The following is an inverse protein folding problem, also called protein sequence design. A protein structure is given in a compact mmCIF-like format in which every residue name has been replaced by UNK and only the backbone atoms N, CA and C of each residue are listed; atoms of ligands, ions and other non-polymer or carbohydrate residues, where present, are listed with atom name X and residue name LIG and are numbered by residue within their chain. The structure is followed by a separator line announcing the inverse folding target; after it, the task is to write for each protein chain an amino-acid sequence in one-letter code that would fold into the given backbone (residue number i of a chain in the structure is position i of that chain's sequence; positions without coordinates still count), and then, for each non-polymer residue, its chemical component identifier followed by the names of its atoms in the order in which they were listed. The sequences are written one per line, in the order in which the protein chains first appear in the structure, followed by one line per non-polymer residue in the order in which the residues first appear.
data_IF_498969079143
#
_entry.id   IF_498969079143
#
_cell.length_a   1.000
_cell.length_b   1.000
_cell.length_c   1.000
_cell.angle_alpha   90.00
_cell.angle_beta   90.00
_cell.angle_gamma   90.00
#
_symmetry.space_group_name_H-M   'P 1'
#
loop_
_entity.id
_entity.type
_entity.pdbx_description
1 polymer ?
#
# COMPACT_ATOMS: atom_id res chain seq x y z
N UNK A 1 22.73 1.91 -3.39
CA UNK A 1 21.42 2.75 -3.34
C UNK A 1 20.37 1.40 -3.72
N UNK A 2 19.99 1.87 -2.63
CA UNK A 2 18.59 0.42 -2.68
C UNK A 2 17.64 0.69 -3.32
N UNK A 3 17.07 1.28 -4.48
CA UNK A 3 16.20 1.66 -4.92
C UNK A 3 15.42 0.49 -5.11
N UNK A 4 13.92 0.41 -4.07
CA UNK A 4 13.36 -0.63 -3.69
C UNK A 4 12.38 -0.22 -5.33
N UNK A 5 12.31 -0.22 -6.46
CA UNK A 5 10.96 -0.08 -7.30
C UNK A 5 9.75 -0.89 -7.34
N UNK A 6 8.92 -0.86 -7.77
CA UNK A 6 8.10 -1.60 -7.67
C UNK A 6 7.87 -2.20 -8.83
N UNK A 7 8.19 -3.86 -8.56
CA UNK A 7 8.04 -4.92 -9.61
C UNK A 7 6.61 -4.82 -10.78
N UNK A 8 5.76 -4.19 -10.85
CA UNK A 8 4.58 -3.60 -11.52
C UNK A 8 4.82 -2.61 -12.43
N UNK A 9 5.86 -1.61 -11.84
CA UNK A 9 6.45 -0.28 -12.58
C UNK A 9 6.86 -0.35 -13.92
N UNK A 10 6.51 -0.04 -14.84
CA UNK A 10 6.70 0.54 -16.24
C UNK A 10 6.68 1.55 -17.16
N UNK A 11 8.00 2.13 -16.65
CA UNK A 11 8.31 3.41 -17.69
C UNK A 11 7.18 4.47 -17.17
N UNK A 12 7.02 4.43 -15.43
CA UNK A 12 6.62 5.20 -14.16
C UNK A 12 5.10 4.67 -14.35
N UNK A 13 4.69 3.92 -14.98
CA UNK A 13 3.13 3.39 -15.03
C UNK A 13 3.15 2.53 -14.48
N UNK A 14 2.39 2.18 -12.98
CA UNK A 14 1.73 1.26 -13.14
C UNK A 14 1.04 0.20 -13.11
N UNK A 15 1.71 -1.19 -13.95
CA UNK A 15 0.87 -2.03 -14.67
C UNK A 15 -0.42 -2.86 -14.10
N UNK A 16 -0.64 -2.93 -12.65
CA UNK A 16 -1.11 -3.26 -11.67
C UNK A 16 -2.53 -2.43 -11.30
N UNK A 17 -2.29 -1.29 -11.83
CA UNK A 17 -3.36 -0.24 -10.96
C UNK A 17 -3.38 0.79 -12.08
N UNK A 18 -4.04 -0.26 -13.40
CA UNK A 18 -5.06 1.10 -14.31
C UNK A 18 -4.28 1.83 -14.93
N UNK A 19 -3.32 1.92 -15.47
CA UNK A 19 -2.15 2.81 -16.10
C UNK A 19 -1.63 4.17 -15.61
N UNK A 20 -2.40 3.94 -13.99
CA UNK A 20 -1.75 5.15 -13.15
C UNK A 20 -0.29 5.63 -12.69
N UNK A 21 -0.07 6.11 -12.71
CA UNK A 21 1.48 6.85 -12.15
C UNK A 21 1.82 5.96 -11.16
N UNK A 22 3.04 5.54 -10.96
CA UNK A 22 3.65 4.31 -10.10
C UNK A 22 3.54 5.15 -8.77
N UNK A 23 2.69 5.35 -7.81
CA UNK A 23 2.90 6.07 -6.78
C UNK A 23 2.88 4.60 -5.30
N UNK A 24 4.02 4.68 -4.69
CA UNK A 24 3.69 3.58 -3.41
C UNK A 24 2.89 3.62 -2.35
N UNK A 25 1.87 2.43 -2.38
CA UNK A 25 0.98 3.04 -1.29
C UNK A 25 -0.33 3.62 -1.86
N UNK A 26 -0.92 3.72 -3.09
CA UNK A 26 -1.55 3.63 -3.73
C UNK A 26 -2.83 2.38 -3.80
N UNK A 27 -4.31 2.89 -3.81
CA UNK A 27 -5.19 1.80 -3.39
C UNK A 27 -4.79 0.84 -4.66
N UNK A 28 -4.63 -0.59 -4.53
CA UNK A 28 -4.31 -1.61 -5.37
C UNK A 28 -3.01 -2.09 -5.78
N UNK A 29 -2.01 -0.80 -4.98
CA UNK A 29 -0.84 -1.11 -5.06
C UNK A 29 -0.61 -2.67 -4.21
N UNK A 30 0.64 -3.08 -4.50
CA UNK A 30 1.28 -4.70 -3.32
C UNK A 30 1.99 -4.20 -2.01
N UNK A 31 2.28 -2.70 -2.07
CA UNK A 31 2.52 -2.31 -0.67
C UNK A 31 1.40 -1.59 0.17
N UNK A 32 0.34 -1.19 -0.80
CA UNK A 32 -0.91 -0.61 0.14
C UNK A 32 -1.23 -2.13 1.60
N UNK A 33 -1.43 -1.53 2.47
CA UNK A 33 -1.34 -2.90 3.55
C UNK A 33 -0.19 -3.40 4.44
N UNK A 34 0.68 -3.49 3.03
CA UNK A 34 2.16 -4.15 3.71
C UNK A 34 3.11 -3.20 4.38
N UNK A 35 3.26 -2.25 4.23
CA UNK A 35 3.92 -0.44 4.69
C UNK A 35 3.18 0.22 5.50
N UNK A 36 4.02 0.83 6.14
CA UNK A 36 3.29 2.53 6.67
C UNK A 36 3.85 3.53 5.94
N UNK A 37 2.61 4.30 5.13
CA UNK A 37 3.85 5.55 4.39
C UNK A 37 3.70 6.41 5.59
N UNK A 38 4.68 7.20 5.96
CA UNK A 38 4.75 8.47 6.71
C UNK A 38 3.99 9.70 6.20
N UNK A 39 4.32 9.81 4.97
CA UNK A 39 3.70 11.33 4.01
C UNK A 39 1.93 10.89 3.67
N UNK A 40 1.26 9.65 3.71
CA UNK A 40 0.11 9.84 3.36
C UNK A 40 -0.64 8.90 4.33
N UNK A 41 -1.70 9.17 4.93
CA UNK A 41 -2.58 8.40 6.17
C UNK A 41 -3.33 7.83 5.18
N UNK A 42 -3.97 8.58 4.04
CA UNK A 42 -5.00 8.06 3.23
C UNK A 42 -4.51 6.46 2.69
N UNK A 43 -3.48 6.47 1.89
CA UNK A 43 -2.56 4.96 1.64
C UNK A 43 -2.89 4.11 2.83
N UNK A 44 -2.15 4.71 4.27
CA UNK A 44 -2.93 3.43 5.40
C UNK A 44 -4.16 3.16 5.58
N UNK A 45 -5.04 3.91 5.14
CA UNK A 45 -6.62 3.65 5.53
C UNK A 45 -6.81 2.01 5.88
N UNK A 46 -6.75 1.03 4.98
CA UNK A 46 -6.51 -0.24 4.96
C UNK A 46 -5.89 -0.80 5.69
N UNK A 47 -4.51 -0.30 6.48
CA UNK A 47 -3.99 -0.99 7.06
C UNK A 47 -4.73 -0.61 8.64
N UNK A 48 -5.00 0.48 8.99
CA UNK A 48 -5.54 0.94 9.94
C UNK A 48 -6.84 0.28 10.38
N UNK A 49 -8.32 0.03 9.12
CA UNK A 49 -8.97 -0.48 9.78
C UNK A 49 -8.49 -2.30 9.89
N UNK A 50 -8.02 -2.77 9.59
CA UNK A 50 -7.56 -4.39 9.40
C UNK A 50 -6.73 -4.24 11.39
N UNK A 51 -6.01 -3.42 11.34
CA UNK A 51 -5.43 -3.34 12.93
C UNK A 51 -6.50 -2.96 13.89
N UNK A 52 -7.47 -2.40 13.70
CA UNK A 52 -8.74 -1.78 14.30
C UNK A 52 -9.60 -3.38 14.49
N UNK A 53 -9.97 -4.02 13.30
CA UNK A 53 -10.40 -5.31 13.80
C UNK A 53 -9.65 -6.39 14.30
N UNK A 54 -8.41 -6.42 14.20
CA UNK A 54 -7.59 -7.36 14.58
C UNK A 54 -7.12 -7.13 16.44
N UNK A 55 -7.22 -5.98 17.14
CA UNK A 55 -7.20 -5.40 18.15
C UNK A 55 -8.52 -5.72 18.85
N UNK A 56 -10.10 -5.55 17.90
CA UNK A 56 -11.20 -5.98 18.40
C UNK A 56 -11.10 -7.29 18.64
N UNK A 57 -10.61 -8.60 18.51
CA UNK A 57 -11.21 -10.08 18.51
C UNK A 57 -10.05 -10.60 19.38
N UNK A 58 -10.37 -10.24 20.96
CA UNK A 58 -9.55 -10.83 21.99
C UNK A 58 -10.32 -12.51 21.65
N UNK A 59 -8.81 -13.14 22.14
CA UNK A 59 -9.14 -14.63 21.89
C UNK A 59 -10.51 -15.54 22.11
N UNK A 60 -10.83 -16.57 22.00
CA UNK A 60 -11.67 -17.39 22.22
C UNK A 60 -10.56 -19.02 22.11
#
# INVERSE_FOLDING_TARGET
MSSWGCPHELKGICQKVAQKACDPGMKGCVLAGRYVFANSEEKNSRRRQKQKSADASPDI
#
